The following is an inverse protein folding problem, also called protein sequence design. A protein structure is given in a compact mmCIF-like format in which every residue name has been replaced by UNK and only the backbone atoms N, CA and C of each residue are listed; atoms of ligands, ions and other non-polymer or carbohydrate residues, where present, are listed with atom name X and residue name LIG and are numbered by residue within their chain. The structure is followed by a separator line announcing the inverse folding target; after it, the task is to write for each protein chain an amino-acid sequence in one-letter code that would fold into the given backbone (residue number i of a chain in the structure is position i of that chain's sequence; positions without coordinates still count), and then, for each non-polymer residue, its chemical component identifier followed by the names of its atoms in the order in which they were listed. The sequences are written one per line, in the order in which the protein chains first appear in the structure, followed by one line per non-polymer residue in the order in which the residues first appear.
data_IF_165158536558
#
_entry.id   IF_165158536558
#
_cell.length_a   1.000
_cell.length_b   1.000
_cell.length_c   1.000
_cell.angle_alpha   90.00
_cell.angle_beta   90.00
_cell.angle_gamma   90.00
#
_symmetry.space_group_name_H-M   'P 1'
#
loop_
_entity.id
_entity.type
_entity.pdbx_description
1 polymer ?
#
# COMPACT_ATOMS: atom_id res chain seq x y z
N UNK A 1 1.28 -4.23 -15.29
CA UNK A 1 2.81 -3.78 -14.25
C UNK A 1 2.52 -5.36 -13.41
N UNK A 2 3.32 -6.08 -13.21
CA UNK A 2 3.92 -6.82 -11.94
C UNK A 2 3.26 -7.20 -10.67
N UNK A 3 2.50 -7.74 -10.02
CA UNK A 3 2.41 -7.70 -8.56
C UNK A 3 3.42 -7.47 -7.92
N UNK A 4 4.76 -7.76 -8.10
CA UNK A 4 5.66 -8.25 -7.70
C UNK A 4 6.33 -6.28 -7.35
N UNK A 5 6.51 -5.72 -8.06
CA UNK A 5 6.65 -4.47 -8.65
C UNK A 5 6.05 -3.42 -7.95
N UNK A 6 4.82 -3.73 -7.55
CA UNK A 6 4.12 -2.94 -6.81
C UNK A 6 4.46 -3.35 -5.24
N UNK A 7 4.42 -4.28 -4.64
CA UNK A 7 4.78 -4.87 -3.54
C UNK A 7 6.41 -4.07 -3.03
N UNK A 8 7.30 -4.58 -3.88
CA UNK A 8 8.86 -4.01 -3.09
C UNK A 8 8.75 -2.43 -3.79
N UNK A 9 7.77 -1.43 -4.29
CA UNK A 9 7.63 -0.11 -4.11
C UNK A 9 6.65 0.15 -2.99
N UNK A 10 5.82 -0.36 -2.66
CA UNK A 10 5.00 -0.34 -1.28
C UNK A 10 6.35 -0.72 0.44
N UNK A 11 6.95 -2.07 -0.05
CA UNK A 11 7.67 -2.44 0.66
C UNK A 11 8.43 -1.13 0.87
N UNK A 12 9.39 -0.47 0.30
CA UNK A 12 9.98 0.29 -0.18
C UNK A 12 9.74 1.69 0.59
N UNK A 13 8.13 1.92 0.31
CA UNK A 13 7.39 3.38 1.45
C UNK A 13 7.08 2.87 2.94
N UNK A 14 6.72 1.75 2.89
CA UNK A 14 6.50 1.37 4.75
C UNK A 14 8.45 1.63 5.41
N UNK A 15 8.97 0.68 4.50
CA UNK A 15 10.42 1.17 5.70
C UNK A 15 11.28 2.11 5.61
N UNK A 16 10.79 3.23 4.37
CA UNK A 16 11.33 4.56 4.45
C UNK A 16 10.71 5.00 5.74
N UNK A 17 9.32 4.63 5.77
CA UNK A 17 8.29 5.89 7.09
C UNK A 17 9.52 5.55 8.17
N UNK A 18 9.32 7.18 8.48
CA UNK A 18 9.49 7.66 10.09
C UNK A 18 8.87 7.27 11.12
N UNK A 19 7.59 6.22 10.67
CA UNK A 19 6.34 6.28 11.86
C UNK A 19 6.76 5.08 12.39
N UNK A 20 6.69 4.68 13.73
CA UNK A 20 6.75 3.73 14.79
C UNK A 20 4.71 3.31 15.20
N UNK A 21 4.76 1.81 15.22
CA UNK A 21 5.32 1.21 13.89
C UNK A 21 5.24 1.70 12.31
N UNK A 22 6.33 0.86 11.53
CA UNK A 22 6.66 1.27 10.50
C UNK A 22 5.16 1.23 9.31
N UNK A 23 4.42 1.99 8.90
CA UNK A 23 3.57 2.09 8.11
C UNK A 23 3.50 3.02 6.93
N UNK A 24 2.41 3.00 5.70
CA UNK A 24 2.25 4.15 5.07
C UNK A 24 1.03 4.55 4.38
N UNK A 25 0.57 5.61 4.74
CA UNK A 25 -0.76 5.82 3.76
C UNK A 25 -0.31 5.80 2.05
N UNK A 26 -1.20 5.54 1.37
CA UNK A 26 -1.16 5.68 -0.18
C UNK A 26 -2.57 5.76 -0.84
N UNK A 27 -2.41 6.57 -1.65
CA UNK A 27 -3.25 6.53 -2.74
C UNK A 27 -3.40 5.95 -3.87
N UNK A 28 -4.56 4.96 -4.12
CA UNK A 28 -4.20 4.13 -5.26
C UNK A 28 -4.06 4.78 -6.53
N UNK A 29 -5.14 5.81 -6.83
CA UNK A 29 -5.12 6.95 -7.82
C UNK A 29 -3.75 7.27 -8.21
N UNK A 30 -2.90 7.68 -6.94
CA UNK A 30 -1.57 8.31 -6.96
C UNK A 30 -0.46 6.86 -7.69
N UNK A 31 -0.34 5.93 -6.97
CA UNK A 31 0.31 4.99 -7.52
C UNK A 31 -0.11 4.53 -9.06
N UNK A 32 -0.87 4.37 -8.96
CA UNK A 32 -1.49 4.17 -10.47
C UNK A 32 -1.50 4.91 -11.26
N UNK A 33 -1.22 6.24 -11.25
CA UNK A 33 -0.94 7.40 -12.03
C UNK A 33 0.61 7.28 -12.52
N UNK A 34 1.63 7.28 -11.06
CA UNK A 34 2.79 6.84 -11.61
C UNK A 34 3.12 5.54 -12.03
N UNK A 35 2.51 4.46 -12.36
CA UNK A 35 2.56 3.56 -13.32
C UNK A 35 2.05 3.16 -14.37
N UNK A 36 1.28 4.56 -14.65
CA UNK A 36 0.67 4.74 -15.88
C UNK A 36 -0.57 3.46 -16.25
N UNK A 37 -1.47 2.62 -15.04
CA UNK A 37 -2.36 1.65 -14.97
C UNK A 37 -3.65 2.51 -14.11
N UNK A 38 -4.87 1.75 -14.66
CA UNK A 38 -6.07 2.26 -14.06
C UNK A 38 -5.72 2.21 -12.47
N UNK A 39 -6.31 2.53 -10.94
CA UNK A 39 -6.66 2.68 -9.97
C UNK A 39 -7.08 1.20 -9.79
N UNK A 40 -8.49 0.59 -9.95
CA UNK A 40 -8.48 -0.98 -10.03
C UNK A 40 -7.76 -2.04 -10.09
N UNK A 41 -6.65 -1.72 -11.16
CA UNK A 41 -5.59 -2.67 -11.55
C UNK A 41 -4.91 -2.44 -10.05
N UNK A 42 -4.68 -1.42 -9.65
CA UNK A 42 -3.64 -1.53 -8.10
C UNK A 42 -4.27 -1.90 -7.03
N UNK A 43 -6.05 -1.95 -7.05
CA UNK A 43 -7.05 -1.52 -5.79
C UNK A 43 -6.95 -3.59 -5.61
N UNK A 44 -6.64 -4.47 -7.15
CA UNK A 44 -6.99 -5.54 -7.30
C UNK A 44 -5.55 -6.26 -6.36
N UNK A 45 -4.55 -5.38 -7.22
CA UNK A 45 -3.31 -6.44 -6.70
C UNK A 45 -2.66 -6.14 -5.25
N UNK A 46 -3.13 -4.50 -4.54
CA UNK A 46 -3.34 -4.25 -3.13
C UNK A 46 -4.01 -5.67 -2.65
N UNK A 47 -5.05 -6.03 -3.08
CA UNK A 47 -5.86 -6.85 -2.22
C UNK A 47 -5.25 -8.28 -2.37
N UNK A 48 -4.87 -8.67 -3.34
CA UNK A 48 -4.16 -10.18 -3.44
C UNK A 48 -2.84 -9.72 -2.61
N UNK A 49 -1.92 -9.23 -2.26
CA UNK A 49 -1.01 -8.76 -1.00
C UNK A 49 -1.48 -8.89 -0.24
N UNK A 50 -2.59 -8.44 0.49
CA UNK A 50 -3.06 -8.72 1.72
C UNK A 50 -3.63 -10.04 1.70
N UNK A 51 -4.51 -10.59 0.96
CA UNK A 51 -4.95 -11.76 0.95
C UNK A 51 -4.02 -13.17 1.40
N UNK A 52 -2.20 -12.88 0.68
CA UNK A 52 -1.59 -13.40 0.68
C UNK A 52 -0.88 -13.60 2.07
N UNK A 53 -1.16 -12.51 2.69
CA UNK A 53 -0.49 -11.65 4.17
C UNK A 53 0.81 -11.17 3.93
N UNK A 54 1.18 -10.78 2.72
CA UNK A 54 2.32 -9.83 2.44
C UNK A 54 2.08 -8.60 3.43
N UNK A 55 1.14 -7.96 2.72
CA UNK A 55 0.54 -6.67 3.36
C UNK A 55 -0.86 -6.78 4.38
N UNK A 56 -0.68 -5.71 5.05
CA UNK A 56 -1.54 -5.91 6.04
C UNK A 56 -2.17 -4.38 5.67
N UNK A 57 -3.79 -4.60 5.77
CA UNK A 57 -4.42 -3.44 5.26
C UNK A 57 -5.19 -2.46 7.20
N UNK A 58 -4.74 -1.58 7.36
CA UNK A 58 -5.65 -0.93 8.35
C UNK A 58 -6.16 0.54 8.64
N UNK A 59 -6.85 0.90 9.56
CA UNK A 59 -7.02 2.42 9.26
C UNK A 59 -6.99 2.94 10.44
N UNK A 60 -6.57 4.04 10.80
CA UNK A 60 -6.07 5.10 11.55
C UNK A 60 -7.21 5.48 12.09
N UNK A 61 -7.37 5.11 13.65
CA UNK A 61 -8.39 5.41 14.92
C UNK A 61 -8.66 6.86 14.51
N UNK A 62 -7.46 7.42 15.03
CA UNK A 62 -7.36 9.25 14.84
C UNK A 62 -7.28 10.10 13.26
N UNK A 63 -8.22 11.02 13.18
CA UNK A 63 -8.38 11.94 12.40
C UNK A 63 -6.80 12.51 11.58
N UNK A 64 -6.53 12.20 10.81
CA UNK A 64 -7.69 12.27 9.31
C UNK A 64 -7.97 10.90 8.89
N UNK A 65 -7.83 9.54 9.75
CA UNK A 65 -8.50 8.39 9.54
C UNK A 65 -7.81 7.68 7.96
N UNK A 66 -7.02 7.85 7.94
CA UNK A 66 -6.19 7.19 6.39
C UNK A 66 -6.24 5.99 6.57
N UNK A 67 -6.35 5.70 5.68
CA UNK A 67 -6.06 3.53 5.06
C UNK A 67 -4.86 3.74 4.97
N UNK A 68 -3.96 2.78 6.17
CA UNK A 68 -2.42 2.55 6.36
C UNK A 68 -2.56 1.12 5.76
N UNK A 69 -0.99 1.01 5.15
CA UNK A 69 -0.53 -0.75 4.96
C UNK A 69 0.92 -0.30 5.50
N UNK A 70 1.21 -1.89 6.30
CA UNK A 70 2.31 -2.01 7.23
C UNK A 70 2.75 -4.08 6.49
N UNK A 71 4.02 -3.63 6.85
CA UNK A 71 4.60 -5.15 6.76
C UNK A 71 3.51 -5.80 8.14
N UNK A 72 3.52 -7.13 7.85
CA UNK A 72 2.81 -8.03 8.82
C UNK A 72 4.04 -8.60 9.91
#
# INVERSE_FOLDING_TARGET
MEKEVLFQRVHHMIISSAKKPKYTALSTVKIADLFGVKPDVIENMLQELINEGRLQKSKLNDPPNYEIYSLP
#
